data_IF_541546878064
#
_entry.id   IF_541546878064
#
_cell.length_a   1.000
_cell.length_b   1.000
_cell.length_c   1.000
_cell.angle_alpha   90.00
_cell.angle_beta   90.00
_cell.angle_gamma   90.00
#
_symmetry.space_group_name_H-M   'P 1'
#
loop_
_entity.id
_entity.type
_entity.pdbx_description
1 polymer ?
#
# COMPACT_ATOMS: atom_id res chain seq x y z
N UNK A 1 -11.02 -21.39 2.20
CA UNK A 1 -12.59 -21.10 3.02
C UNK A 1 -12.50 -19.86 2.45
N UNK A 2 -14.21 -19.97 2.52
CA UNK A 2 -15.35 -18.86 2.23
C UNK A 2 -14.78 -17.50 2.23
N UNK A 3 -14.21 -17.22 3.52
CA UNK A 3 -13.44 -16.35 3.96
C UNK A 3 -12.45 -15.55 3.18
N UNK A 4 -11.56 -16.68 2.54
CA UNK A 4 -10.12 -16.32 1.35
C UNK A 4 -10.69 -15.74 0.67
N UNK A 5 -11.60 -16.66 0.00
CA UNK A 5 -12.30 -15.93 -1.78
C UNK A 5 -13.43 -14.83 -1.30
N UNK A 6 -13.80 -14.67 -0.70
CA UNK A 6 -14.31 -12.74 -0.36
C UNK A 6 -12.95 -11.63 -0.48
N UNK A 7 -12.04 -11.78 0.66
CA UNK A 7 -10.70 -11.31 0.78
C UNK A 7 -10.07 -11.09 -0.86
N UNK A 8 -10.00 -11.74 -1.52
CA UNK A 8 -9.61 -12.13 -3.34
C UNK A 8 -10.36 -11.48 -3.63
N UNK A 9 -11.54 -11.91 -4.21
CA UNK A 9 -13.02 -10.54 -4.55
C UNK A 9 -12.68 -9.49 -4.46
N UNK A 10 -12.39 -9.00 -3.07
CA UNK A 10 -12.75 -7.64 -2.43
C UNK A 10 -10.82 -7.09 -3.25
N UNK A 11 -9.82 -7.84 -3.34
CA UNK A 11 -8.78 -7.30 -3.82
C UNK A 11 -8.59 -7.23 -5.12
N UNK A 12 -9.44 -7.66 -5.71
CA UNK A 12 -9.59 -7.63 -7.53
C UNK A 12 -10.25 -6.73 -7.76
N UNK A 13 -11.46 -5.91 -6.78
CA UNK A 13 -11.78 -4.31 -7.11
C UNK A 13 -11.06 -3.43 -6.95
N UNK A 14 -9.72 -3.93 -6.54
CA UNK A 14 -8.84 -2.73 -6.22
C UNK A 14 -7.80 -2.45 -7.20
N UNK A 15 -8.47 -3.01 -8.12
CA UNK A 15 -7.90 -2.79 -10.42
C UNK A 15 -6.50 -3.36 -9.98
N UNK A 16 -6.00 -4.55 -9.22
CA UNK A 16 -4.98 -5.08 -8.97
C UNK A 16 -5.20 -6.67 -9.70
N UNK A 17 -4.01 -6.85 -10.40
CA UNK A 17 -4.11 -8.51 -11.16
C UNK A 17 -3.18 -9.00 -9.75
N UNK A 18 -3.89 -10.33 -9.31
CA UNK A 18 -3.99 -11.02 -8.21
C UNK A 18 -3.27 -12.09 -8.96
N UNK A 19 -2.03 -12.74 -8.47
CA UNK A 19 -1.60 -14.17 -8.84
C UNK A 19 -1.52 -14.57 -7.45
N UNK A 20 -2.10 -15.84 -7.35
CA UNK A 20 -2.29 -16.79 -5.74
C UNK A 20 -1.38 -17.79 -6.42
N UNK A 21 -0.37 -18.19 -5.27
CA UNK A 21 0.41 -19.48 -4.86
C UNK A 21 0.04 -20.61 -4.34
N UNK A 22 -0.47 -21.69 -4.85
CA UNK A 22 -0.81 -22.61 -3.54
C UNK A 22 -0.01 -23.94 -3.65
N UNK A 23 0.38 -24.42 -2.09
CA UNK A 23 1.31 -25.93 -2.53
C UNK A 23 0.28 -26.84 -2.62
N UNK A 24 -0.91 -26.42 -2.84
CA UNK A 24 -2.21 -27.62 -2.28
C UNK A 24 -3.07 -27.90 -4.44
N UNK A 25 -3.94 -29.09 -4.09
CA UNK A 25 -4.95 -29.08 -5.22
C UNK A 25 -5.72 -28.05 -4.38
N UNK A 26 -5.56 -27.34 -5.38
CA UNK A 26 -7.52 -26.38 -5.43
C UNK A 26 -7.97 -25.77 -6.74
N UNK A 27 -9.03 -26.87 -6.52
CA UNK A 27 -9.92 -26.13 -7.85
C UNK A 27 -10.77 -24.98 -7.58
N UNK A 28 -10.07 -23.84 -8.08
CA UNK A 28 -10.71 -22.42 -7.75
C UNK A 28 -10.30 -22.11 -9.47
N UNK A 29 -11.04 -22.12 -10.11
CA UNK A 29 -12.10 -22.06 -11.39
C UNK A 29 -12.37 -20.19 -11.25
N UNK A 30 -11.37 -19.27 -11.26
CA UNK A 30 -12.08 -18.25 -11.60
C UNK A 30 -11.24 -16.87 -12.65
N UNK A 31 -11.96 -16.31 -13.06
CA UNK A 31 -11.52 -15.21 -13.81
C UNK A 31 -11.11 -14.18 -13.83
N UNK A 32 -11.24 -13.94 -12.44
CA UNK A 32 -10.61 -12.59 -11.74
C UNK A 32 -9.24 -12.52 -11.06
N UNK A 33 -8.45 -13.83 -11.15
CA UNK A 33 -6.97 -14.27 -10.45
C UNK A 33 -6.68 -15.12 -11.48
N UNK A 34 -5.40 -15.33 -11.57
CA UNK A 34 -4.58 -16.40 -11.93
C UNK A 34 -3.87 -16.91 -10.64
N UNK A 35 -4.59 -18.39 -10.50
CA UNK A 35 -3.77 -19.44 -9.54
C UNK A 35 -2.78 -20.37 -10.21
N UNK A 36 -1.87 -20.19 -9.42
CA UNK A 36 -1.05 -21.35 -9.75
C UNK A 36 -0.50 -22.23 -8.95
N UNK A 37 -0.45 -23.84 -9.08
CA UNK A 37 -0.61 -24.88 -7.80
C UNK A 37 1.30 -25.11 -7.81
N UNK A 38 1.83 -25.27 -7.06
CA UNK A 38 2.67 -26.65 -6.72
C UNK A 38 4.25 -25.75 -7.96
N UNK A 39 4.37 -24.62 -7.68
CA UNK A 39 5.40 -24.00 -8.33
C UNK A 39 6.70 -24.12 -7.56
N UNK A 40 7.98 -24.26 -8.28
CA UNK A 40 9.44 -24.04 -7.59
C UNK A 40 9.38 -22.75 -7.38
N UNK A 41 10.65 -21.91 -6.51
CA UNK A 41 10.47 -20.79 -5.87
C UNK A 41 11.33 -20.22 -7.65
N UNK A 42 11.84 -20.91 -8.49
CA UNK A 42 12.49 -20.22 -9.82
C UNK A 42 11.44 -20.01 -10.72
N UNK A 43 10.19 -20.41 -10.58
CA UNK A 43 9.29 -20.16 -11.23
C UNK A 43 8.51 -19.18 -10.90
N UNK A 44 7.91 -19.21 -10.01
CA UNK A 44 7.31 -18.10 -8.87
C UNK A 44 8.07 -16.67 -9.21
N UNK A 45 9.41 -16.70 -9.45
CA UNK A 45 10.41 -15.53 -9.73
C UNK A 45 10.63 -14.93 -11.14
N UNK A 46 10.12 -15.94 -12.28
CA UNK A 46 10.07 -15.88 -13.82
C UNK A 46 8.68 -15.45 -13.40
N UNK A 47 7.51 -15.41 -13.04
CA UNK A 47 6.11 -15.01 -13.25
C UNK A 47 6.40 -13.92 -12.46
N UNK A 48 6.86 -13.29 -11.44
CA UNK A 48 6.82 -12.06 -10.53
C UNK A 48 7.91 -11.47 -11.55
N UNK A 49 8.69 -11.95 -12.46
CA UNK A 49 9.45 -10.75 -13.37
C UNK A 49 8.67 -10.05 -14.54
N UNK A 50 8.01 -11.34 -14.91
CA UNK A 50 6.82 -10.83 -15.77
C UNK A 50 6.16 -9.83 -15.82
N UNK A 51 5.43 -9.89 -14.39
CA UNK A 51 4.35 -9.07 -13.88
C UNK A 51 5.19 -8.04 -13.38
N UNK A 52 6.24 -7.85 -13.20
CA UNK A 52 7.07 -6.45 -12.97
C UNK A 52 7.05 -5.82 -14.13
N UNK A 53 7.47 -6.04 -15.09
CA UNK A 53 7.05 -5.36 -16.87
C UNK A 53 5.92 -4.63 -16.34
N UNK A 54 4.86 -4.87 -16.25
CA UNK A 54 3.90 -4.35 -15.99
C UNK A 54 3.64 -3.11 -14.73
N UNK A 55 3.84 -3.37 -13.76
CA UNK A 55 4.05 -2.20 -12.93
C UNK A 55 4.40 -2.80 -11.72
N UNK A 56 5.19 -2.08 -10.40
CA UNK A 56 5.78 -2.42 -9.04
C UNK A 56 4.75 -3.58 -8.54
N UNK A 57 5.48 -4.89 -8.17
CA UNK A 57 4.86 -6.25 -7.67
C UNK A 57 5.14 -5.90 -6.17
N UNK A 58 3.69 -6.23 -5.59
CA UNK A 58 4.35 -6.91 -3.61
C UNK A 58 3.85 -8.04 -3.93
N UNK A 59 4.67 -8.48 -2.58
CA UNK A 59 5.15 -10.13 -2.52
C UNK A 59 4.33 -10.10 -0.85
N UNK A 60 3.93 -11.43 -0.82
CA UNK A 60 3.24 -11.59 0.31
C UNK A 60 3.62 -13.08 0.84
N UNK A 61 4.77 -13.91 1.80
CA UNK A 61 5.10 -14.86 1.64
C UNK A 61 5.05 -14.93 3.50
N UNK A 62 4.99 -16.19 4.20
CA UNK A 62 5.39 -16.39 5.35
C UNK A 62 6.81 -17.67 5.68
N UNK A 63 7.18 -18.18 4.72
CA UNK A 63 8.08 -18.96 4.50
C UNK A 63 9.76 -19.08 4.53
N UNK A 64 10.54 -19.20 4.79
CA UNK A 64 12.02 -18.81 4.91
C UNK A 64 12.31 -19.86 2.94
N UNK A 65 11.42 -20.15 2.15
CA UNK A 65 11.96 -20.50 1.16
C UNK A 65 11.29 -19.56 -0.05
N UNK A 66 10.84 -18.25 0.33
CA UNK A 66 10.13 -17.10 -0.02
C UNK A 66 11.09 -15.87 -0.02
N UNK A 67 12.33 -16.31 0.73
CA UNK A 67 13.17 -15.19 0.93
C UNK A 67 13.44 -14.44 -0.09
N UNK A 68 13.93 -15.24 -1.44
CA UNK A 68 14.35 -14.84 -2.46
C UNK A 68 12.73 -13.72 -3.12
N UNK A 69 11.75 -13.69 -3.14
CA UNK A 69 11.05 -13.44 -3.37
C UNK A 69 10.60 -12.03 -3.28
N UNK A 70 10.62 -12.58 -1.82
CA UNK A 70 10.40 -10.88 -0.37
C UNK A 70 11.46 -10.48 -0.99
N UNK A 71 12.48 -10.35 -1.27
CA UNK A 71 13.83 -9.43 -1.54
C UNK A 71 13.80 -8.98 -3.16
N UNK A 72 12.82 -9.75 -3.74
CA UNK A 72 12.76 -9.10 -4.94
C UNK A 72 11.61 -8.64 -5.50
N UNK A 73 10.77 -8.36 -4.64
CA UNK A 73 9.60 -8.00 -4.91
C UNK A 73 9.66 -6.34 -4.67
N UNK A 74 8.79 -5.56 -5.61
CA UNK A 74 9.35 -4.06 -4.88
C UNK A 74 8.71 -3.58 -3.57
N UNK A 75 7.71 -4.59 -3.25
CA UNK A 75 6.89 -4.89 -1.55
C UNK A 75 6.98 -5.55 -1.09
N UNK A 76 8.19 -6.47 -0.24
CA UNK A 76 8.01 -7.70 0.62
C UNK A 76 7.06 -7.60 1.74
N UNK A 77 6.07 -8.44 1.75
CA UNK A 77 5.26 -8.47 3.21
C UNK A 77 5.40 -9.60 3.85
N UNK A 78 6.14 -9.78 5.04
CA UNK A 78 5.96 -11.26 5.41
C UNK A 78 4.87 -11.32 6.49
N UNK A 79 4.06 -12.45 6.69
CA UNK A 79 2.59 -12.74 7.19
C UNK A 79 3.08 -13.75 8.56
N UNK A 80 2.45 -13.52 9.20
CA UNK A 80 2.35 -15.03 9.95
C UNK A 80 3.09 -15.29 11.45
N UNK A 81 3.01 -13.99 12.20
CA UNK A 81 3.74 -14.24 13.19
C UNK A 81 5.22 -14.69 13.37
N UNK A 82 6.38 -13.96 14.05
CA UNK A 82 7.86 -14.32 13.73
C UNK A 82 7.92 -15.23 14.75
N UNK A 83 7.95 -16.41 13.49
CA UNK A 83 8.56 -17.90 13.86
C UNK A 83 10.31 -18.11 12.83
N UNK A 84 10.74 -17.04 12.16
CA UNK A 84 11.49 -17.33 11.18
C UNK A 84 11.93 -15.78 10.95
N UNK A 85 13.24 -15.79 11.92
CA UNK A 85 13.97 -14.13 12.41
C UNK A 85 14.30 -13.98 10.09
N UNK A 86 14.50 -14.45 9.88
CA UNK A 86 15.43 -14.13 8.31
C UNK A 86 14.16 -13.66 7.64
N UNK A 87 12.88 -14.53 7.93
CA UNK A 87 11.86 -13.47 6.78
C UNK A 87 11.89 -12.29 6.92
N UNK A 88 12.04 -12.36 8.45
CA UNK A 88 11.36 -11.07 8.66
C UNK A 88 12.67 -9.82 8.29
N UNK A 89 13.70 -10.51 8.68
CA UNK A 89 14.94 -9.52 8.35
C UNK A 89 14.99 -9.02 6.32
N UNK A 90 14.13 -9.90 5.49
CA UNK A 90 14.17 -9.84 4.28
C UNK A 90 12.56 -9.56 3.51
N UNK A 91 11.84 -8.65 4.82
CA UNK A 91 10.87 -8.23 4.63
C UNK A 91 10.54 -6.54 4.73
N UNK A 92 9.89 -5.74 3.61
CA UNK A 92 9.84 -4.45 4.31
C UNK A 92 8.68 -4.43 5.09
N UNK A 93 7.53 -5.03 5.02
CA UNK A 93 6.42 -5.10 6.05
C UNK A 93 6.28 -6.09 6.79
N UNK A 94 5.75 -6.37 7.87
CA UNK A 94 5.73 -7.54 8.81
C UNK A 94 4.26 -7.44 9.81
N UNK A 95 3.54 -8.39 9.13
CA UNK A 95 2.29 -8.30 9.35
C UNK A 95 2.13 -9.68 10.78
N UNK A 96 1.70 -8.90 11.83
CA UNK A 96 1.68 -9.82 13.18
C UNK A 96 1.00 -10.90 13.44
N UNK A 97 -0.23 -10.81 12.51
CA UNK A 97 -1.22 -11.65 12.17
C UNK A 97 -0.98 -12.85 10.74
N UNK A 98 -1.61 -13.74 11.00
CA UNK A 98 -1.80 -14.30 9.65
C UNK A 98 -2.87 -14.34 9.17
N UNK A 99 -3.87 -13.26 9.26
CA UNK A 99 -5.03 -12.94 9.11
C UNK A 99 -4.99 -12.14 7.59
N UNK A 100 -5.64 -12.36 6.62
CA UNK A 100 -5.65 -11.81 5.00
C UNK A 100 -6.24 -10.46 5.41
N UNK A 101 -7.50 -10.40 5.99
CA UNK A 101 -7.84 -8.82 5.94
C UNK A 101 -6.93 -7.56 6.79
N UNK A 102 -5.86 -8.23 7.33
CA UNK A 102 -4.76 -7.02 7.91
C UNK A 102 -4.10 -7.29 6.50
N UNK A 103 -3.84 -7.89 5.78
CA UNK A 103 -3.26 -7.27 3.85
C UNK A 103 -4.05 -6.18 3.64
N UNK A 104 -5.80 -6.43 3.58
CA UNK A 104 -6.27 -5.98 3.08
C UNK A 104 -6.39 -4.99 3.75
N UNK A 105 -6.43 -4.35 4.77
CA UNK A 105 -6.51 -3.07 5.68
C UNK A 105 -5.27 -2.28 5.23
N UNK A 106 -4.27 -2.79 5.76
CA UNK A 106 -2.84 -2.56 4.89
C UNK A 106 -3.12 -1.84 3.89
N UNK A 107 -3.42 -2.13 2.71
CA UNK A 107 -3.82 -1.53 1.29
C UNK A 107 -5.09 -0.48 0.96
N UNK A 108 -5.95 -0.63 2.07
CA UNK A 108 -6.62 0.43 1.65
C UNK A 108 -6.39 1.49 2.53
N UNK A 109 -5.71 1.69 3.91
CA UNK A 109 -4.71 2.78 4.49
C UNK A 109 -3.72 3.70 3.89
N UNK A 110 -3.06 2.53 3.12
CA UNK A 110 -2.30 3.44 2.36
C UNK A 110 -2.04 4.08 1.02
N UNK A 111 -3.41 3.23 0.25
CA UNK A 111 -4.32 4.09 -0.68
C UNK A 111 -5.21 5.40 -0.07
N UNK A 112 -5.55 5.31 0.94
CA UNK A 112 -6.04 6.75 1.68
C UNK A 112 -5.33 7.72 2.55
N UNK A 113 -4.22 7.05 2.39
CA UNK A 113 -2.98 8.30 2.95
C UNK A 113 -2.67 8.78 1.91
N UNK A 114 -2.46 7.91 0.35
CA UNK A 114 -1.97 8.41 -0.36
C UNK A 114 -2.93 9.45 -0.75
N UNK A 115 -4.18 9.63 -0.99
CA UNK A 115 -5.23 10.45 -1.39
C UNK A 115 -5.26 11.67 -0.32
N UNK A 116 -5.15 11.64 0.68
CA UNK A 116 -5.01 12.47 1.77
C UNK A 116 -3.72 13.02 1.55
N UNK A 117 -2.43 12.53 1.47
CA UNK A 117 -1.10 13.45 1.13
C UNK A 117 -1.06 14.42 -0.07
N UNK A 118 -1.95 13.55 -1.08
CA UNK A 118 -2.40 14.42 -2.40
C UNK A 118 -3.09 15.65 -2.66
N UNK A 119 -4.20 15.70 -1.91
CA UNK A 119 -5.14 16.40 -1.08
C UNK A 119 -4.34 17.22 -0.53
N UNK A 120 -3.37 17.07 0.34
CA UNK A 120 -2.84 18.29 1.58
C UNK A 120 -1.54 19.21 0.57
N UNK A 121 -1.22 18.07 -0.41
CA UNK A 121 -0.34 19.23 -1.31
C UNK A 121 -0.47 19.77 -2.16
N UNK A 122 -1.93 19.38 -2.86
CA UNK A 122 -2.54 20.23 -3.38
C UNK A 122 -3.26 21.77 -2.80
N UNK A 123 -3.84 21.38 -1.91
CA UNK A 123 -4.23 22.81 -1.08
C UNK A 123 -3.19 23.64 -0.50
N UNK A 124 -1.57 23.22 -0.10
CA UNK A 124 -0.97 23.72 0.40
C UNK A 124 -0.10 24.43 -0.93
N UNK A 125 -0.20 23.94 -2.01
CA UNK A 125 0.74 24.48 -3.22
C UNK A 125 -0.76 25.95 -3.25
N UNK A 126 -1.54 25.70 -3.71
CA UNK A 126 -2.95 26.25 -3.92
C UNK A 126 -2.61 27.49 -3.35
N UNK A 127 -2.71 27.32 -1.64
CA UNK A 127 -2.73 29.04 -0.68
C UNK A 127 -1.48 29.29 -1.40
N UNK A 128 -0.55 28.64 -1.45
CA UNK A 128 0.75 29.07 -1.29
C UNK A 128 0.88 29.85 -2.57
N UNK A 129 0.56 29.62 -3.89
CA UNK A 129 0.19 30.78 -5.01
C UNK A 129 -0.50 31.92 -4.91
N UNK A 130 -1.89 31.73 -4.47
CA UNK A 130 -2.53 32.93 -4.01
C UNK A 130 -1.98 34.01 -3.08
N UNK A 131 -1.33 33.60 -1.76
CA UNK A 131 -0.43 34.02 -0.60
C UNK A 131 0.77 34.94 -1.52
N UNK A 132 1.52 34.50 -2.51
CA UNK A 132 2.69 35.17 -3.39
C UNK A 132 1.85 35.98 -3.90
N UNK A 133 0.53 35.79 -5.13
CA UNK A 133 -0.06 36.82 -5.54
C UNK A 133 -0.40 38.35 -4.95
N UNK A 134 -0.91 37.57 -3.89
CA UNK A 134 -1.52 38.80 -2.46
C UNK A 134 -0.04 39.85 -2.11
N UNK A 135 1.06 39.16 -1.84
CA UNK A 135 2.68 40.12 -1.34
C UNK A 135 2.63 40.47 -2.33
N UNK A 136 2.88 40.39 -3.38
CA UNK A 136 3.00 41.25 -4.62
C UNK A 136 2.47 42.32 -5.29
N UNK A 137 1.23 42.35 -4.51
CA UNK A 137 0.13 43.04 -4.61
C UNK A 137 0.51 44.47 -3.63
N UNK A 138 1.40 44.15 -2.59
CA UNK A 138 1.51 44.67 -1.35
C UNK A 138 -0.15 45.22 -0.45
N UNK A 139 -0.98 44.34 -0.71
CA UNK A 139 -2.29 44.80 0.01
C UNK A 139 -2.17 44.13 1.10
N UNK A 140 -1.15 43.23 1.44
CA UNK A 140 -1.76 42.69 2.97
C UNK A 140 -0.44 42.89 3.34
N UNK A 141 -0.67 43.25 5.10
CA UNK A 141 0.85 43.46 6.14
C UNK A 141 1.54 41.95 6.41
N UNK A 142 2.74 42.05 6.25
CA UNK A 142 3.41 40.57 6.35
C UNK A 142 2.66 39.36 7.65
N UNK A 143 2.39 40.22 8.14
CA UNK A 143 2.05 39.51 9.78
C UNK A 143 0.78 38.71 9.50
N UNK A 144 -0.13 39.46 8.26
CA UNK A 144 -1.22 38.48 7.75
C UNK A 144 -0.55 37.13 7.09
N UNK A 145 -0.05 37.65 6.35
CA UNK A 145 0.57 36.02 6.00
C UNK A 145 1.45 35.03 6.81
N UNK A 146 1.74 35.30 7.73
CA UNK A 146 2.78 34.29 9.06
C UNK A 146 1.15 33.48 9.70
N UNK A 147 -0.26 34.57 9.74
CA UNK A 147 -0.71 33.88 10.53
C UNK A 147 -2.02 32.96 9.52
N UNK A 148 -1.61 33.22 8.34
CA UNK A 148 -2.15 32.39 7.26
C UNK A 148 -1.71 31.15 6.82
N UNK A 149 -0.57 31.32 7.11
CA UNK A 149 0.42 29.88 7.15
C UNK A 149 0.09 29.29 7.98
N UNK A 150 0.18 30.01 9.24
CA UNK A 150 0.12 29.16 10.44
C UNK A 150 -1.63 28.28 10.82
N UNK A 151 -2.29 28.55 10.13
CA UNK A 151 -4.13 28.25 9.67
C UNK A 151 -3.54 27.43 8.79
N UNK A 152 -2.48 27.57 7.86
CA UNK A 152 -2.79 26.48 6.58
C UNK A 152 -2.45 24.92 7.72
N UNK A 153 -1.26 25.12 7.72
CA UNK A 153 -0.40 24.03 9.18
C UNK A 153 -1.47 23.38 9.82
N UNK A 154 -2.40 24.15 10.46
CA UNK A 154 -3.20 23.01 11.01
C UNK A 154 -4.28 22.86 10.76
N UNK A 155 -4.66 22.96 9.42
CA UNK A 155 -5.91 22.64 9.22
C UNK A 155 -5.10 21.53 8.06
N UNK A 156 -4.08 21.24 7.19
CA UNK A 156 -3.07 19.88 6.86
C UNK A 156 -2.94 18.82 8.37
N UNK A 157 -2.59 19.57 9.34
CA UNK A 157 -2.65 18.57 10.26
C UNK A 157 -4.31 17.64 10.79
N UNK A 158 -5.11 18.16 10.85
CA UNK A 158 -6.11 18.09 10.76
C UNK A 158 -7.13 17.36 9.82
N UNK A 159 -6.63 17.17 8.40
CA UNK A 159 -6.79 16.35 7.36
C UNK A 159 -6.19 15.68 7.36
N UNK A 160 -4.69 15.65 8.46
CA UNK A 160 -3.97 14.23 8.28
C UNK A 160 -4.71 13.26 8.93
N UNK A 161 -5.20 14.29 10.50
CA UNK A 161 -5.65 13.07 11.59
C UNK A 161 -6.84 12.57 11.11
N UNK A 162 -7.58 12.89 10.03
CA UNK A 162 -8.58 11.97 9.18
C UNK A 162 -8.25 9.94 8.98
N UNK A 163 -6.68 9.92 9.05
CA UNK A 163 -5.89 9.03 8.75
C UNK A 163 -6.28 7.99 9.58
N UNK A 164 -6.03 8.57 10.95
CA UNK A 164 -5.71 7.52 11.99
C UNK A 164 -7.59 7.20 12.27
N UNK A 165 -8.71 8.11 12.08
CA UNK A 165 -9.88 7.95 12.68
C UNK A 165 -10.11 6.43 11.86
N UNK A 166 -9.57 5.59 11.06
CA UNK A 166 -10.28 4.67 10.40
C UNK A 166 -10.26 3.70 11.35
N UNK A 167 -11.21 3.20 12.46
CA UNK A 167 -11.32 1.69 12.78
C UNK A 167 -12.67 1.44 12.41
#
# INVERSE_FOLDING_TARGET
SDLEMELFSKLSRINRDLIIYNDGPVDLENDQYQIYNNLSVNKKLEIMEEASVAGPVAYIGDNSKDIALLQKAYVGISRGGIKDKKVIENSDIMLMNSNLNTVMETFMISKKQKDVTFENIFMSLFINVIMMLVAISGILPWWVALVIYLLEVVIVLLNTHRIIDMK
#
